data_IF_548873013648
#
_entry.id   IF_548873013648
#
_cell.length_a   1.000
_cell.length_b   1.000
_cell.length_c   1.000
_cell.angle_alpha   90.00
_cell.angle_beta   90.00
_cell.angle_gamma   90.00
#
_symmetry.space_group_name_H-M   'P 1'
#
loop_
_entity.id
_entity.type
_entity.pdbx_description
1 polymer ?
#
# COMPACT_ATOMS: atom_id res chain seq x y z
N UNK A 1 22.72 17.91 20.51
CA UNK A 1 22.71 16.74 20.42
C UNK A 1 23.81 16.15 19.12
N UNK A 2 24.14 15.04 18.99
CA UNK A 2 24.95 14.41 18.43
C UNK A 2 24.37 14.36 16.88
N UNK A 3 25.53 14.99 16.18
CA UNK A 3 25.27 15.80 14.52
C UNK A 3 25.49 14.23 13.96
N UNK A 4 26.27 13.34 14.33
CA UNK A 4 26.55 11.98 14.26
C UNK A 4 25.28 11.04 14.00
N UNK A 5 24.62 10.98 15.59
CA UNK A 5 23.86 9.55 15.60
C UNK A 5 22.75 10.61 14.99
N UNK A 6 22.27 11.74 14.60
CA UNK A 6 21.15 12.07 13.16
C UNK A 6 21.60 11.62 12.32
N UNK A 7 22.72 11.72 11.68
CA UNK A 7 23.41 11.56 9.99
C UNK A 7 22.71 10.07 9.86
N UNK A 8 23.46 9.50 10.60
CA UNK A 8 23.17 7.49 10.85
C UNK A 8 21.61 7.24 11.05
N UNK A 9 21.05 7.98 11.38
CA UNK A 9 19.57 7.47 11.57
C UNK A 9 19.00 7.81 9.94
N UNK A 10 18.93 8.84 9.75
CA UNK A 10 18.59 9.25 8.45
C UNK A 10 18.92 8.36 7.14
N UNK A 11 20.58 7.96 7.15
CA UNK A 11 20.65 7.22 6.46
C UNK A 11 20.19 5.70 6.57
N UNK A 12 20.06 4.99 7.49
CA UNK A 12 19.53 3.79 8.24
C UNK A 12 18.08 4.09 7.36
N UNK A 13 17.63 5.05 8.10
CA UNK A 13 15.85 5.37 7.65
C UNK A 13 15.68 5.80 6.28
N UNK A 14 16.63 5.91 5.69
CA UNK A 14 16.75 6.14 4.04
C UNK A 14 16.51 5.00 3.23
N UNK A 15 17.66 4.20 3.29
CA UNK A 15 17.63 2.88 2.54
C UNK A 15 16.27 2.08 3.36
N UNK A 16 15.63 1.97 4.39
CA UNK A 16 14.56 1.58 4.67
C UNK A 16 13.22 2.24 4.15
N UNK A 17 12.88 3.31 4.25
CA UNK A 17 11.20 4.00 3.95
C UNK A 17 11.10 3.06 2.48
N UNK A 18 11.85 3.29 1.50
CA UNK A 18 11.13 3.17 -0.17
C UNK A 18 10.93 1.51 0.31
N UNK A 19 11.26 0.70 0.69
CA UNK A 19 10.47 -0.86 0.47
C UNK A 19 9.37 -1.16 1.87
N UNK A 20 8.98 0.05 2.36
CA UNK A 20 7.76 0.28 3.27
C UNK A 20 6.52 1.11 3.22
N UNK A 21 7.05 1.97 1.99
CA UNK A 21 6.32 2.74 1.52
C UNK A 21 4.70 2.26 1.16
N UNK A 22 4.73 1.06 0.70
CA UNK A 22 3.36 0.66 -0.07
C UNK A 22 2.46 0.17 1.20
N UNK A 23 2.90 -0.66 2.02
CA UNK A 23 2.57 -0.92 3.46
C UNK A 23 2.23 0.05 4.38
N UNK A 24 2.49 1.45 4.37
CA UNK A 24 2.09 2.53 4.80
C UNK A 24 1.02 3.32 4.26
N UNK A 25 0.64 3.28 3.16
CA UNK A 25 -0.01 3.66 2.56
C UNK A 25 -1.48 2.61 2.20
N UNK A 26 -1.28 1.57 2.38
CA UNK A 26 -2.04 0.47 3.05
C UNK A 26 -2.26 0.41 4.19
N UNK A 27 -1.89 1.33 5.26
CA UNK A 27 -2.56 0.93 6.68
C UNK A 27 -1.98 -0.04 7.46
N UNK A 28 -0.71 -1.02 6.68
CA UNK A 28 -0.09 -2.17 7.47
C UNK A 28 0.98 -2.36 8.11
N UNK A 29 1.78 -1.03 8.45
CA UNK A 29 2.76 -0.45 9.35
C UNK A 29 1.87 -0.08 10.62
N UNK A 30 2.97 -0.98 12.08
CA UNK A 30 3.32 -0.77 13.08
C UNK A 30 3.27 0.85 13.50
N UNK A 31 1.84 1.43 14.36
CA UNK A 31 2.62 2.61 14.90
C UNK A 31 4.50 3.42 14.71
N UNK A 32 5.58 2.73 15.40
CA UNK A 32 6.66 2.71 15.43
C UNK A 32 7.41 3.16 14.23
N UNK A 33 6.64 2.15 12.76
CA UNK A 33 7.43 2.25 11.82
C UNK A 33 6.30 3.08 10.77
N UNK A 34 5.66 3.60 10.77
CA UNK A 34 4.61 4.58 10.46
C UNK A 34 5.29 5.77 11.04
N UNK A 35 5.39 6.04 12.52
CA UNK A 35 6.10 7.25 12.58
C UNK A 35 7.55 7.31 11.92
N UNK A 36 8.46 6.38 11.78
CA UNK A 36 9.62 6.57 11.10
C UNK A 36 9.27 6.68 10.32
N UNK A 37 8.37 6.76 8.82
CA UNK A 37 8.02 7.28 7.73
C UNK A 37 8.23 8.39 7.49
N UNK A 38 7.03 9.46 8.62
CA UNK A 38 6.44 9.94 8.77
C UNK A 38 7.76 11.18 9.05
N UNK A 39 8.78 11.02 10.10
CA UNK A 39 9.83 11.42 10.35
C UNK A 39 10.95 11.56 8.99
N UNK A 40 10.98 10.55 8.68
CA UNK A 40 12.33 10.51 7.60
C UNK A 40 11.76 11.29 6.12
N UNK A 41 10.34 11.03 5.69
CA UNK A 41 10.08 11.97 4.90
C UNK A 41 9.73 13.50 5.02
N UNK A 42 9.61 14.07 6.44
CA UNK A 42 9.91 15.16 6.61
C UNK A 42 11.15 15.76 6.56
N UNK A 43 11.70 14.80 6.75
CA UNK A 43 13.82 15.59 6.90
C UNK A 43 14.36 14.98 5.27
N UNK A 44 14.02 14.36 4.55
CA UNK A 44 14.39 14.04 3.25
C UNK A 44 13.34 14.15 1.76
N UNK A 45 13.35 15.38 0.96
CA UNK A 45 12.79 16.07 0.30
C UNK A 45 12.87 14.65 -1.31
N UNK A 46 13.20 13.83 -1.06
CA UNK A 46 13.94 12.63 -2.26
C UNK A 46 12.74 11.73 -1.72
N UNK A 47 12.43 11.37 -0.54
CA UNK A 47 11.68 9.95 0.22
C UNK A 47 10.41 10.55 0.14
N UNK A 48 10.03 11.96 0.46
CA UNK A 48 9.07 12.73 0.48
C UNK A 48 8.19 12.74 -0.87
N UNK A 49 8.75 12.91 -2.23
CA UNK A 49 8.57 13.29 -3.18
C UNK A 49 7.98 11.46 -4.00
N UNK A 50 8.58 10.66 -3.42
CA UNK A 50 8.43 8.92 -3.52
C UNK A 50 7.31 8.82 -3.24
N UNK A 51 6.76 9.04 -1.96
CA UNK A 51 5.74 8.63 -1.23
C UNK A 51 4.42 9.48 -1.63
N UNK A 52 4.32 10.73 -2.13
CA UNK A 52 3.79 11.78 -2.67
C UNK A 52 3.45 11.16 -3.68
N UNK A 53 4.26 10.74 -4.82
CA UNK A 53 4.53 9.76 -5.92
C UNK A 53 3.51 8.55 -6.47
N UNK A 54 3.65 7.74 -5.37
CA UNK A 54 3.10 6.24 -5.07
C UNK A 54 1.41 6.87 -4.97
N UNK A 55 1.59 7.59 -3.42
CA UNK A 55 0.21 8.39 -3.02
C UNK A 55 -1.19 8.77 -3.98
N UNK A 56 -0.31 9.57 -5.07
CA UNK A 56 -1.30 9.77 -6.06
C UNK A 56 -1.39 8.65 -7.15
N UNK A 57 -0.58 7.90 -7.17
CA UNK A 57 -0.88 6.45 -8.39
C UNK A 57 -1.76 5.87 -7.80
N UNK A 58 -2.07 5.49 -6.38
CA UNK A 58 -2.87 4.89 -5.46
C UNK A 58 -4.11 5.42 -5.66
N UNK A 59 -4.36 6.73 -5.84
CA UNK A 59 -5.45 7.86 -5.61
C UNK A 59 -5.93 7.70 -6.82
N UNK A 60 -5.05 7.78 -7.78
CA UNK A 60 -5.79 7.75 -9.28
C UNK A 60 -6.39 6.47 -9.56
N UNK A 61 -5.43 5.41 -9.45
CA UNK A 61 -6.16 3.69 -9.79
C UNK A 61 -7.15 3.72 -8.42
N UNK A 62 -8.02 4.00 -8.13
CA UNK A 62 -8.81 4.30 -6.68
C UNK A 62 -10.16 4.91 -7.08
N UNK A 63 -10.04 5.87 -8.32
CA UNK A 63 -10.99 6.70 -9.09
C UNK A 63 -11.56 5.74 -10.65
N UNK A 64 -10.52 4.78 -10.89
CA UNK A 64 -10.86 4.57 -12.17
C UNK A 64 -12.32 3.75 -12.23
N UNK A 65 -13.03 3.81 -13.12
CA UNK A 65 -14.44 3.21 -13.06
C UNK A 65 -13.87 1.40 -12.69
N UNK A 66 -14.99 0.47 -12.34
CA UNK A 66 -14.59 -0.54 -12.19
C UNK A 66 -14.34 -0.99 -13.53
N UNK A 67 -13.44 -2.03 -13.96
CA UNK A 67 -13.54 -2.49 -15.51
C UNK A 67 -14.96 -3.15 -15.47
N UNK A 68 -15.68 -3.00 -16.69
CA UNK A 68 -16.85 -2.91 -17.49
C UNK A 68 -16.42 -4.81 -17.62
N UNK A 69 -17.66 -5.17 -17.59
CA UNK A 69 -17.35 -7.00 -18.11
C UNK A 69 -16.69 -7.69 -16.76
N UNK A 70 -17.33 -7.11 -15.67
CA UNK A 70 -17.62 -7.65 -14.33
C UNK A 70 -18.87 -8.83 -14.49
N UNK A 71 -18.63 -10.20 -15.08
CA UNK A 71 -20.25 -10.83 -15.23
C UNK A 71 -21.32 -10.35 -14.07
N UNK A 72 -22.42 -10.87 -13.72
CA UNK A 72 -23.19 -10.92 -12.94
C UNK A 72 -22.64 -11.64 -11.76
N UNK A 73 -22.16 -10.90 -10.96
CA UNK A 73 -21.84 -11.59 -9.25
C UNK A 73 -22.50 -13.11 -9.48
N UNK A 74 -24.13 -13.29 -9.39
CA UNK A 74 -24.52 -14.53 -9.99
C UNK A 74 -24.03 -15.21 -10.15
N UNK A 75 -23.29 -14.88 -11.84
CA UNK A 75 -22.77 -16.03 -12.64
C UNK A 75 -21.48 -16.68 -12.35
N UNK A 76 -20.59 -15.51 -10.93
CA UNK A 76 -19.88 -15.93 -10.78
C UNK A 76 -20.05 -16.96 -10.05
N UNK A 77 -20.74 -16.50 -8.60
CA UNK A 77 -21.47 -17.80 -8.36
C UNK A 77 -21.59 -19.19 -8.39
N UNK A 78 -22.71 -19.45 -9.74
CA UNK A 78 -22.91 -20.32 -10.42
C UNK A 78 -21.77 -20.92 -10.43
N UNK A 79 -21.00 -20.66 -11.01
CA UNK A 79 -19.44 -20.82 -12.04
C UNK A 79 -18.80 -21.59 -10.51
N UNK A 80 -18.11 -21.00 -9.40
CA UNK A 80 -17.69 -21.14 -8.02
C UNK A 80 -18.68 -22.91 -8.02
N UNK A 81 -19.48 -22.53 -7.43
CA UNK A 81 -20.61 -23.93 -7.02
C UNK A 81 -20.34 -25.06 -7.90
N UNK A 82 -20.69 -24.99 -9.01
CA UNK A 82 -20.34 -25.68 -10.75
C UNK A 82 -19.14 -26.13 -10.53
N UNK A 83 -18.07 -25.41 -10.29
CA UNK A 83 -16.56 -26.28 -10.15
C UNK A 83 -16.33 -27.54 -8.64
N UNK A 84 -16.84 -26.42 -7.29
CA UNK A 84 -16.74 -27.32 -6.07
C UNK A 84 -17.57 -28.67 -5.92
N UNK A 85 -18.13 -28.73 -6.88
CA UNK A 85 -19.17 -30.00 -6.85
C UNK A 85 -20.22 -30.19 -5.34
N UNK A 86 -20.87 -29.17 -5.06
CA UNK A 86 -21.55 -28.90 -4.43
C UNK A 86 -22.99 -29.26 -5.63
N UNK A 87 -23.35 -29.97 -5.37
CA UNK A 87 -24.90 -30.13 -5.94
C UNK A 87 -25.72 -29.31 -5.14
N UNK A 88 -26.78 -28.06 -5.91
CA UNK A 88 -27.04 -27.37 -5.55
C UNK A 88 -28.60 -28.09 -4.57
N UNK A 89 -28.83 -28.12 -3.49
CA UNK A 89 -29.82 -28.57 -3.41
C UNK A 89 -31.12 -28.24 -3.17
N UNK A 90 -32.05 -28.26 -3.83
CA UNK A 90 -33.28 -27.45 -4.23
C UNK A 90 -34.40 -28.43 -3.22
#
# INVERSE_FOLDING_TARGET
MSTVLYRLRVRRDHRWAPGHMSAYLDGELSEPSRARIERHSSECPECRWVLKSLARTVTILRRMPAPRGQGDPRDLVIAVRSRLGERPRL
#
